data_IF_799802624504
#
_entry.id   IF_799802624504
#
_cell.length_a   1.000
_cell.length_b   1.000
_cell.length_c   1.000
_cell.angle_alpha   90.00
_cell.angle_beta   90.00
_cell.angle_gamma   90.00
#
_symmetry.space_group_name_H-M   'P 1'
#
loop_
_entity.id
_entity.type
_entity.pdbx_description
1 polymer ?
#
# COMPACT_ATOMS: atom_id res chain seq x y z
N UNK A 1 -12.60 17.50 -63.47
CA UNK A 1 -14.03 17.24 -63.13
C UNK A 1 -13.81 16.81 -61.77
N UNK A 2 -14.49 17.68 -60.77
CA UNK A 2 -15.72 18.58 -60.76
C UNK A 2 -16.41 18.21 -59.51
N UNK A 3 -16.46 19.35 -58.57
CA UNK A 3 -17.07 19.77 -57.01
C UNK A 3 -16.91 19.20 -56.34
N UNK A 4 -17.11 19.76 -55.03
CA UNK A 4 -17.41 20.68 -53.51
C UNK A 4 -19.01 20.44 -53.54
N UNK A 5 -18.84 21.31 -51.71
CA UNK A 5 -20.17 21.54 -51.20
C UNK A 5 -20.31 20.30 -49.80
N UNK A 6 -20.11 21.08 -48.41
CA UNK A 6 -20.31 22.04 -47.87
C UNK A 6 -21.45 22.00 -46.63
N UNK A 7 -20.93 22.14 -45.69
CA UNK A 7 -21.64 22.71 -43.96
C UNK A 7 -22.96 22.31 -43.91
N UNK A 8 -23.71 21.41 -42.26
CA UNK A 8 -23.81 22.39 -41.50
C UNK A 8 -24.17 21.79 -40.60
N UNK A 9 -23.86 21.59 -39.02
CA UNK A 9 -24.50 21.80 -37.77
C UNK A 9 -25.80 21.22 -37.49
N UNK A 10 -26.10 20.35 -36.45
CA UNK A 10 -27.03 20.48 -35.21
C UNK A 10 -26.10 19.99 -33.65
N UNK A 11 -26.07 20.79 -32.50
CA UNK A 11 -25.76 20.10 -31.60
C UNK A 11 -26.69 19.22 -31.19
N UNK A 12 -26.03 17.94 -30.25
CA UNK A 12 -27.42 17.88 -28.96
C UNK A 12 -26.22 17.63 -27.82
N UNK A 13 -26.61 18.29 -26.65
CA UNK A 13 -25.84 18.17 -25.40
C UNK A 13 -26.32 17.01 -24.98
N UNK A 14 -24.73 16.16 -24.40
CA UNK A 14 -24.81 15.56 -23.22
C UNK A 14 -23.46 15.71 -22.46
N UNK A 15 -23.56 16.58 -21.54
CA UNK A 15 -22.43 16.73 -20.36
C UNK A 15 -22.81 15.28 -18.97
N UNK A 16 -21.27 15.05 -18.92
CA UNK A 16 -20.90 14.59 -17.51
C UNK A 16 -19.95 13.59 -18.28
N UNK A 17 -18.33 12.97 -18.03
CA UNK A 17 -17.55 13.72 -16.79
C UNK A 17 -16.25 13.12 -17.30
N UNK A 18 -15.69 14.45 -16.82
CA UNK A 18 -13.75 14.44 -16.84
C UNK A 18 -13.46 13.37 -15.56
N UNK A 19 -12.77 12.34 -15.89
CA UNK A 19 -11.83 11.37 -14.86
C UNK A 19 -10.69 11.66 -15.59
N UNK A 20 -9.62 12.20 -14.08
CA UNK A 20 -8.38 12.62 -14.50
C UNK A 20 -7.61 11.66 -14.64
N UNK A 21 -7.34 11.33 -15.52
CA UNK A 21 -5.76 10.35 -16.12
C UNK A 21 -4.70 10.92 -15.55
N UNK A 22 -4.59 11.65 -14.71
CA UNK A 22 -3.09 12.40 -13.55
C UNK A 22 -2.79 11.46 -12.26
N UNK A 23 -3.88 10.80 -12.06
CA UNK A 23 -4.29 10.36 -10.77
C UNK A 23 -3.21 8.72 -10.75
N UNK A 24 -2.61 8.58 -11.56
CA UNK A 24 -1.95 6.80 -12.17
C UNK A 24 -0.36 7.43 -11.95
N UNK A 25 -0.01 7.88 -12.69
CA UNK A 25 1.47 8.67 -13.01
C UNK A 25 2.45 9.45 -11.68
N UNK A 26 1.06 9.32 -10.73
CA UNK A 26 1.99 10.13 -9.35
C UNK A 26 1.68 8.89 -8.16
N UNK A 27 0.92 7.69 -8.35
CA UNK A 27 1.02 6.76 -6.85
C UNK A 27 2.54 6.01 -7.41
N UNK A 28 3.00 6.19 -8.97
CA UNK A 28 4.02 5.14 -9.55
C UNK A 28 5.46 5.89 -8.82
N UNK A 29 5.97 7.38 -8.62
CA UNK A 29 6.97 7.86 -8.50
C UNK A 29 7.25 7.56 -7.24
N UNK A 30 6.40 8.02 -6.03
CA UNK A 30 6.84 8.33 -4.49
C UNK A 30 6.29 7.04 -3.83
N UNK A 31 5.81 6.20 -3.80
CA UNK A 31 5.47 4.92 -3.43
C UNK A 31 6.61 3.45 -3.28
N UNK A 32 7.26 3.77 -4.27
CA UNK A 32 8.71 3.29 -4.82
C UNK A 32 9.56 3.64 -4.12
N UNK A 33 9.79 4.85 -3.80
CA UNK A 33 10.68 5.69 -2.45
C UNK A 33 10.26 5.39 -1.40
N UNK A 34 9.17 5.63 -0.56
CA UNK A 34 8.58 5.09 0.04
C UNK A 34 8.77 3.56 0.61
N UNK A 35 8.94 2.76 0.13
CA UNK A 35 9.42 1.27 0.60
C UNK A 35 10.32 0.82 0.18
N UNK A 36 11.27 1.77 -0.69
CA UNK A 36 12.94 1.54 -0.80
C UNK A 36 13.72 2.34 0.38
N UNK A 37 12.70 3.11 1.05
CA UNK A 37 13.76 4.27 2.02
C UNK A 37 13.30 3.30 3.64
N UNK A 38 12.54 2.27 3.88
CA UNK A 38 12.07 1.32 4.42
C UNK A 38 13.19 -0.10 4.80
N UNK A 39 13.72 -0.36 3.50
CA UNK A 39 14.45 -1.30 3.56
C UNK A 39 15.96 -0.46 3.82
N UNK A 40 16.18 0.75 4.00
CA UNK A 40 17.79 1.45 4.17
C UNK A 40 18.35 0.96 5.43
N UNK A 41 16.90 1.21 6.70
CA UNK A 41 16.80 0.96 7.71
C UNK A 41 16.72 -0.11 8.35
N UNK A 42 16.20 -1.57 7.48
CA UNK A 42 16.57 -2.69 7.54
C UNK A 42 17.75 -3.08 7.63
N UNK A 43 18.66 -2.98 6.49
CA UNK A 43 20.09 -3.06 6.01
C UNK A 43 20.93 -2.31 7.13
N UNK A 44 20.88 -1.22 7.90
CA UNK A 44 21.25 -0.37 8.86
C UNK A 44 21.04 -1.48 9.93
N UNK A 45 20.48 -2.36 10.25
CA UNK A 45 20.05 -3.14 11.58
C UNK A 45 21.08 -4.17 11.12
N UNK A 46 21.92 -4.71 10.44
CA UNK A 46 22.51 -6.10 9.87
C UNK A 46 23.97 -5.63 10.24
N UNK A 47 23.93 -4.31 10.40
CA UNK A 47 25.40 -4.01 10.76
C UNK A 47 26.00 -3.40 11.94
N UNK A 48 25.15 -3.69 13.07
CA UNK A 48 25.24 -3.98 14.44
C UNK A 48 25.45 -2.30 14.68
N UNK A 49 25.10 -1.11 14.23
CA UNK A 49 25.11 0.08 14.96
C UNK A 49 23.96 0.56 14.58
N UNK A 50 22.77 0.07 15.70
CA UNK A 50 22.15 0.97 16.03
C UNK A 50 22.62 1.81 17.60
N UNK A 51 22.89 2.72 17.74
CA UNK A 51 23.17 3.71 18.75
C UNK A 51 22.71 5.12 18.15
N UNK A 52 21.70 5.25 18.13
CA UNK A 52 20.99 6.95 17.25
C UNK A 52 21.24 7.70 19.04
N UNK A 53 22.58 7.83 19.33
CA UNK A 53 22.47 8.95 20.55
C UNK A 53 22.07 10.10 20.30
N UNK A 54 21.21 10.04 20.96
CA UNK A 54 19.85 11.23 20.88
C UNK A 54 20.79 12.17 22.21
N UNK A 55 21.75 13.86 21.41
CA UNK A 55 22.40 14.33 22.69
C UNK A 55 21.40 15.25 22.85
N UNK A 56 21.22 15.83 24.52
CA UNK A 56 20.24 16.59 25.16
C UNK A 56 20.03 17.81 24.30
N UNK A 57 19.59 17.89 23.78
CA UNK A 57 18.68 19.28 23.40
C UNK A 57 18.71 20.71 24.68
N UNK A 58 19.58 21.78 24.39
CA UNK A 58 19.02 22.88 25.35
C UNK A 58 17.87 23.40 25.17
N UNK A 59 16.94 23.50 26.16
CA UNK A 59 15.60 24.26 26.05
C UNK A 59 16.42 26.09 26.38
N UNK A 60 16.34 25.96 24.98
CA UNK A 60 15.97 27.29 25.19
C UNK A 60 15.54 28.29 23.72
N UNK A 61 14.65 28.17 23.00
CA UNK A 61 14.46 29.23 22.40
C UNK A 61 12.83 29.18 21.50
N UNK A 62 12.21 30.11 21.94
CA UNK A 62 10.86 30.59 21.96
C UNK A 62 10.73 31.67 20.84
N UNK A 63 11.09 30.95 19.05
CA UNK A 63 10.77 31.44 18.22
C UNK A 63 9.62 30.97 17.62
N UNK A 64 8.96 32.15 17.34
CA UNK A 64 7.16 31.49 16.35
C UNK A 64 7.69 31.00 15.55
N UNK A 65 7.62 29.60 15.74
CA UNK A 65 7.08 28.73 14.49
C UNK A 65 6.30 29.46 13.20
N UNK A 66 6.80 29.44 12.33
CA UNK A 66 6.20 29.75 11.05
C UNK A 66 5.05 28.44 10.96
N UNK A 67 4.01 28.88 10.30
CA UNK A 67 3.01 27.75 10.29
C UNK A 67 3.27 26.80 9.24
N UNK A 68 3.92 25.73 9.91
CA UNK A 68 4.99 24.64 8.95
C UNK A 68 3.64 24.14 7.88
N UNK A 69 3.94 23.91 6.32
CA UNK A 69 3.23 23.76 5.46
C UNK A 69 3.07 22.15 5.14
N UNK A 70 1.75 21.21 4.69
CA UNK A 70 2.48 19.33 4.54
C UNK A 70 3.45 19.25 4.03
N UNK A 71 4.06 20.10 2.74
CA UNK A 71 5.47 20.27 2.00
C UNK A 71 6.16 20.51 2.30
N UNK A 72 5.96 21.14 3.62
CA UNK A 72 7.35 21.18 4.20
C UNK A 72 7.85 19.92 5.09
N UNK A 73 6.62 19.49 5.94
CA UNK A 73 6.28 18.49 6.96
C UNK A 73 6.97 17.27 5.81
N UNK A 74 6.21 16.55 4.88
CA UNK A 74 6.89 16.05 4.09
C UNK A 74 8.05 15.60 3.49
N UNK A 75 8.38 16.90 3.10
CA UNK A 75 9.76 17.25 2.99
C UNK A 75 11.08 16.80 3.74
N UNK A 76 10.34 17.23 5.16
CA UNK A 76 11.02 16.93 6.35
C UNK A 76 11.75 15.88 6.60
N UNK A 77 10.53 15.12 5.82
CA UNK A 77 10.21 13.44 6.64
C UNK A 77 11.36 12.97 5.85
N UNK A 78 11.09 12.92 4.21
CA UNK A 78 11.38 12.55 3.47
C UNK A 78 13.50 12.59 3.71
N UNK A 79 13.78 13.63 3.97
CA UNK A 79 15.04 14.14 4.32
C UNK A 79 15.59 13.42 5.48
N UNK A 80 14.69 12.56 6.13
CA UNK A 80 15.28 11.54 7.48
C UNK A 80 16.08 10.34 6.81
N UNK A 81 15.78 9.88 5.64
CA UNK A 81 16.33 8.82 4.61
C UNK A 81 16.73 8.80 4.11
N UNK A 82 17.75 7.91 4.28
CA UNK A 82 18.99 7.55 2.81
C UNK A 82 18.15 7.64 1.63
N UNK A 83 18.98 8.77 0.66
CA UNK A 83 18.02 8.36 -0.61
C UNK A 83 19.28 8.40 -1.87
N UNK A 84 20.60 8.17 -1.12
CA UNK A 84 21.56 7.47 -2.50
C UNK A 84 21.43 6.63 -2.87
N UNK A 85 21.69 6.12 -4.43
CA UNK A 85 21.78 5.30 -4.52
C UNK A 85 20.25 4.29 -4.80
N UNK A 86 19.32 4.42 -4.53
CA UNK A 86 18.03 3.91 -5.12
C UNK A 86 17.85 3.02 -6.29
N UNK A 87 17.60 2.26 -6.46
CA UNK A 87 16.94 1.42 -7.18
C UNK A 87 16.25 1.93 -8.27
N UNK A 88 16.44 1.47 -10.02
CA UNK A 88 15.02 2.08 -10.50
C UNK A 88 13.98 1.77 -10.12
N UNK A 89 13.14 2.26 -10.54
CA UNK A 89 11.38 2.09 -10.18
C UNK A 89 10.67 1.42 -11.41
N UNK A 90 11.39 1.23 -12.48
CA UNK A 90 11.42 0.42 -13.27
C UNK A 90 12.34 -0.96 -13.82
N UNK A 91 11.72 -1.95 -13.96
CA UNK A 91 12.71 -3.32 -14.19
C UNK A 91 11.76 -3.91 -15.78
N UNK A 92 12.02 -3.37 -16.79
CA UNK A 92 11.78 -4.37 -18.04
C UNK A 92 11.52 -5.33 -18.12
N UNK A 93 12.88 -6.44 -17.36
CA UNK A 93 12.32 -7.82 -17.22
C UNK A 93 11.77 -8.58 -16.61
N UNK A 94 11.47 -8.18 -15.17
CA UNK A 94 9.91 -8.31 -14.21
C UNK A 94 8.67 -7.78 -14.90
N UNK A 95 8.83 -7.09 -15.91
CA UNK A 95 7.82 -6.33 -16.27
C UNK A 95 7.21 -7.44 -17.09
N UNK A 96 7.87 -7.45 -18.13
CA UNK A 96 8.04 -8.98 -19.15
C UNK A 96 7.52 -10.44 -18.81
N UNK A 97 7.93 -10.68 -17.44
CA UNK A 97 7.52 -11.60 -17.10
C UNK A 97 6.45 -11.63 -16.19
N UNK A 98 5.93 -10.65 -15.55
CA UNK A 98 4.79 -10.47 -15.27
C UNK A 98 3.30 -10.94 -15.81
N UNK A 99 3.88 -10.03 -17.13
CA UNK A 99 2.85 -10.05 -18.09
C UNK A 99 2.46 -11.64 -18.66
N UNK A 100 3.57 -12.26 -19.35
CA UNK A 100 3.32 -13.96 -19.59
C UNK A 100 3.02 -14.48 -18.49
N UNK A 101 3.48 -14.33 -17.47
CA UNK A 101 2.89 -15.15 -16.09
C UNK A 101 1.12 -14.44 -15.85
N UNK A 102 0.53 -13.68 -16.31
CA UNK A 102 -0.45 -12.84 -16.00
C UNK A 102 -1.52 -13.38 -17.26
N UNK A 103 -0.73 -13.94 -18.52
CA UNK A 103 -1.42 -14.31 -19.59
C UNK A 103 -1.84 -16.03 -19.00
N UNK A 104 -0.43 -16.18 -18.84
CA UNK A 104 -0.61 -17.80 -18.54
C UNK A 104 -1.19 -18.55 -17.34
N UNK A 105 -1.49 -17.70 -16.24
CA UNK A 105 -2.59 -18.14 -15.33
C UNK A 105 -3.96 -17.38 -15.90
N UNK A 106 -3.95 -16.72 -16.61
CA UNK A 106 -5.75 -16.09 -17.45
C UNK A 106 -6.53 -15.14 -16.27
N UNK A 107 -5.20 -14.32 -16.06
CA UNK A 107 -5.63 -13.47 -15.43
C UNK A 107 -6.29 -11.86 -15.74
N UNK A 108 -7.76 -11.54 -15.60
CA UNK A 108 -8.42 -10.41 -16.32
C UNK A 108 -7.15 -9.37 -15.92
N UNK A 109 -6.42 -9.17 -16.92
CA UNK A 109 -5.63 -8.34 -17.64
C UNK A 109 -5.80 -6.73 -17.75
N UNK A 110 -6.88 -6.50 -18.16
CA UNK A 110 -7.81 -5.58 -18.85
C UNK A 110 -8.12 -4.27 -17.25
N UNK A 111 -8.33 -5.62 -16.71
CA UNK A 111 -9.41 -4.77 -14.87
C UNK A 111 -7.54 -4.84 -14.60
N UNK A 112 -6.68 -5.68 -14.05
CA UNK A 112 -5.59 -5.68 -13.51
C UNK A 112 -4.24 -4.32 -13.96
N UNK A 113 -4.23 -4.02 -15.30
CA UNK A 113 -3.39 -4.10 -15.68
C UNK A 113 -2.72 -2.33 -15.20
N UNK A 114 -4.04 -1.54 -14.90
CA UNK A 114 -3.62 -0.37 -14.19
C UNK A 114 -2.76 -0.46 -13.03
N UNK A 115 -2.99 -1.36 -11.67
CA UNK A 115 -2.97 -1.68 -10.63
C UNK A 115 -1.29 -2.46 -10.76
N UNK A 116 -1.67 -3.41 -11.50
CA UNK A 116 -0.25 -4.25 -12.29
C UNK A 116 0.82 -2.90 -12.37
N UNK A 117 0.77 -1.98 -12.81
CA UNK A 117 2.18 -0.74 -13.04
C UNK A 117 2.81 -0.62 -11.68
N UNK A 118 1.83 -0.35 -11.05
CA UNK A 118 2.10 -0.01 -9.30
C UNK A 118 2.96 -1.23 -8.59
N UNK A 119 1.95 -2.19 -8.56
CA UNK A 119 2.72 -3.71 -8.22
C UNK A 119 3.84 -3.59 -8.69
N UNK A 120 4.29 -3.85 -9.87
CA UNK A 120 6.05 -3.65 -10.09
C UNK A 120 6.84 -2.69 -9.90
N UNK A 121 6.15 -1.79 -9.76
CA UNK A 121 7.19 -0.37 -9.42
C UNK A 121 7.34 -0.42 -7.66
N UNK A 122 6.44 -1.14 -7.11
CA UNK A 122 6.80 -1.52 -5.78
C UNK A 122 7.98 -2.65 -5.53
N UNK A 123 8.01 -3.46 -6.34
CA UNK A 123 8.62 -4.84 -6.53
C UNK A 123 9.83 -4.34 -6.71
N UNK A 124 10.22 -3.83 -7.78
CA UNK A 124 11.72 -3.29 -8.33
C UNK A 124 12.35 -2.24 -7.50
N UNK A 125 11.61 -1.30 -6.93
CA UNK A 125 12.14 -0.40 -6.03
C UNK A 125 12.75 -1.06 -4.46
N UNK A 126 11.73 -2.02 -4.03
CA UNK A 126 11.69 -1.95 -2.52
C UNK A 126 12.22 -3.18 -2.50
N UNK A 127 11.82 -3.80 -3.22
CA UNK A 127 12.06 -5.68 -3.15
C UNK A 127 13.47 -5.66 -4.21
N UNK A 128 13.95 -5.18 -4.92
CA UNK A 128 15.20 -5.37 -5.83
C UNK A 128 16.20 -6.11 -5.24
N UNK A 129 17.18 -6.22 -3.93
CA UNK A 129 17.50 -6.85 -3.17
C UNK A 129 17.23 -8.18 -3.22
N UNK A 130 16.14 -8.96 -3.09
CA UNK A 130 15.95 -10.30 -3.61
C UNK A 130 16.13 -11.27 -4.60
N UNK A 131 17.26 -12.13 -4.30
CA UNK A 131 17.75 -12.89 -5.72
C UNK A 131 16.66 -13.94 -6.38
N UNK A 132 15.47 -14.18 -5.89
CA UNK A 132 14.81 -14.96 -6.40
C UNK A 132 13.47 -13.80 -7.25
N UNK A 133 13.53 -14.77 -8.35
CA UNK A 133 12.49 -13.82 -9.90
C UNK A 133 11.25 -14.43 -9.25
N UNK A 134 11.18 -15.57 -8.54
CA UNK A 134 9.59 -15.81 -8.62
C UNK A 134 8.96 -14.80 -7.72
N UNK A 135 9.79 -14.88 -6.42
CA UNK A 135 9.16 -13.83 -5.23
C UNK A 135 9.15 -12.70 -5.88
N UNK A 136 10.35 -12.02 -6.90
CA UNK A 136 9.20 -10.95 -6.74
C UNK A 136 8.04 -10.89 -7.67
N UNK A 137 8.20 -12.33 -8.96
CA UNK A 137 6.72 -11.63 -9.55
C UNK A 137 5.71 -12.11 -8.46
N UNK A 138 5.27 -12.77 -7.37
CA UNK A 138 4.67 -13.22 -6.35
C UNK A 138 4.69 -11.64 -5.91
N UNK A 139 5.11 -11.00 -5.52
CA UNK A 139 5.13 -9.86 -4.71
C UNK A 139 4.58 -8.77 -5.41
N UNK A 140 4.81 -8.60 -6.67
CA UNK A 140 4.20 -7.77 -8.16
C UNK A 140 2.58 -7.97 -8.18
N UNK A 141 1.74 -9.35 -8.09
CA UNK A 141 1.13 -9.90 -8.36
C UNK A 141 0.05 -9.72 -7.02
N UNK A 142 0.53 -10.03 -5.94
CA UNK A 142 0.21 -9.74 -4.58
C UNK A 142 -0.29 -8.24 -4.47
N UNK A 143 0.49 -7.36 -4.35
CA UNK A 143 0.81 -5.67 -4.03
C UNK A 143 -0.77 -5.75 -5.37
N UNK A 144 -0.74 -5.85 -6.87
CA UNK A 144 -1.19 -5.58 -7.71
C UNK A 144 -3.05 -5.81 -7.34
N UNK A 145 -3.29 -7.26 -6.63
CA UNK A 145 -4.67 -7.51 -6.30
C UNK A 145 -4.85 -6.91 -5.01
N UNK A 146 -4.23 -6.75 -4.11
CA UNK A 146 -4.19 -5.82 -3.15
C UNK A 146 -4.54 -4.42 -3.33
N UNK A 147 -3.85 -3.57 -4.05
CA UNK A 147 -4.66 -2.31 -4.82
C UNK A 147 -5.94 -2.44 -5.33
N UNK A 148 -6.04 -3.24 -6.19
CA UNK A 148 -7.14 -3.69 -7.49
C UNK A 148 -8.43 -3.61 -6.28
N UNK A 149 -8.54 -4.54 -5.31
CA UNK A 149 -9.57 -4.43 -3.94
C UNK A 149 -9.50 -3.35 -3.51
N UNK A 150 -8.47 -2.66 -2.81
CA UNK A 150 -8.65 -1.61 -1.88
C UNK A 150 -9.17 -0.42 -2.93
N UNK A 151 -9.13 -0.31 -4.09
CA UNK A 151 -10.16 0.53 -4.84
C UNK A 151 -11.15 0.06 -5.79
N UNK A 152 -10.98 -0.75 -5.55
CA UNK A 152 -12.47 -1.18 -6.46
C UNK A 152 -14.14 -1.51 -5.39
N UNK A 153 -13.61 -1.87 -3.95
CA UNK A 153 -14.04 -1.92 -3.09
C UNK A 153 -14.64 -0.68 -1.91
N UNK A 154 -15.94 -0.52 -1.84
CA UNK A 154 -17.07 -1.20 -1.96
C UNK A 154 -18.27 -0.95 -3.22
N UNK A 155 -17.88 -0.53 -4.21
CA UNK A 155 -18.64 -0.06 -5.16
C UNK A 155 -18.18 -0.65 -6.14
N UNK A 156 -17.72 -1.70 -6.46
CA UNK A 156 -17.75 -2.77 -7.82
C UNK A 156 -18.58 -3.95 -6.44
N UNK A 157 -19.68 -4.61 -7.67
CA UNK A 157 -20.82 -5.43 -6.55
C UNK A 157 -20.17 -6.69 -6.68
N UNK A 158 -19.43 -7.42 -7.63
CA UNK A 158 -18.72 -8.34 -7.59
C UNK A 158 -17.68 -8.49 -6.00
N UNK A 159 -16.95 -7.55 -5.81
CA UNK A 159 -15.97 -7.27 -4.51
C UNK A 159 -17.25 -6.89 -3.17
N UNK A 160 -18.27 -5.90 -3.30
CA UNK A 160 -19.27 -5.93 -2.09
C UNK A 160 -20.03 -7.16 -1.59
N UNK A 161 -19.91 -8.07 -2.71
CA UNK A 161 -20.85 -9.21 -2.08
C UNK A 161 -19.71 -10.42 -1.56
N UNK A 162 -18.49 -10.56 -2.64
CA UNK A 162 -17.48 -11.60 -2.19
C UNK A 162 -16.24 -11.38 -1.23
N UNK A 163 -16.07 -10.25 -1.00
CA UNK A 163 -15.18 -9.77 0.48
C UNK A 163 -15.43 -10.10 1.70
N UNK A 164 -16.93 -9.80 1.98
CA UNK A 164 -17.15 -10.66 3.98
C UNK A 164 -16.99 -12.04 3.73
N UNK A 165 -17.34 -12.51 2.60
CA UNK A 165 -17.48 -13.76 2.83
C UNK A 165 -15.70 -15.02 2.16
N UNK A 166 -15.00 -13.94 1.48
CA UNK A 166 -14.10 -14.23 1.11
C UNK A 166 -13.10 -15.50 1.99
N UNK A 167 -12.51 -14.73 3.47
CA UNK A 167 -12.00 -15.45 4.63
C UNK A 167 -12.52 -16.83 5.10
N UNK A 168 -13.92 -16.98 4.68
CA UNK A 168 -14.67 -18.38 5.10
C UNK A 168 -14.62 -18.99 4.06
N UNK A 169 -14.60 -18.89 2.74
CA UNK A 169 -14.19 -19.79 1.81
C UNK A 169 -12.93 -19.80 1.33
N UNK A 170 -11.83 -18.95 1.57
CA UNK A 170 -10.65 -19.24 1.85
C UNK A 170 -10.29 -19.89 2.51
N UNK A 171 -10.93 -20.01 4.12
CA UNK A 171 -10.45 -21.14 5.08
C UNK A 171 -11.27 -22.86 4.74
N UNK A 172 -11.87 -22.71 3.98
CA UNK A 172 -12.68 -23.86 3.91
C UNK A 172 -12.02 -24.51 2.76
N UNK A 173 -10.62 -23.82 2.01
CA UNK A 173 -10.61 -24.07 0.55
C UNK A 173 -11.85 -24.43 -0.61
N UNK A 174 -13.14 -23.72 -0.45
CA UNK A 174 -14.06 -23.24 -0.91
C UNK A 174 -13.54 -22.50 -2.25
N UNK A 175 -14.28 -22.85 -3.41
CA UNK A 175 -14.17 -21.85 -4.56
C UNK A 175 -14.70 -20.33 -4.03
N UNK A 176 -13.79 -18.95 -4.26
CA UNK A 176 -14.49 -17.96 -4.50
C UNK A 176 -15.23 -17.27 -5.56
N UNK A 177 -16.60 -16.99 -4.47
CA UNK A 177 -17.58 -16.15 -5.69
C UNK A 177 -17.55 -15.55 -6.92
N UNK A 178 -16.26 -15.09 -7.05
CA UNK A 178 -15.84 -14.59 -8.14
C UNK A 178 -14.50 -14.83 -9.15
N UNK A 179 -14.29 -14.86 -10.39
CA UNK A 179 -12.79 -15.44 -10.66
C UNK A 179 -11.85 -14.42 -10.14
N UNK A 180 -12.13 -13.19 -9.95
CA UNK A 180 -10.92 -12.34 -9.28
C UNK A 180 -10.53 -12.56 -8.16
N UNK A 181 -11.77 -12.72 -7.06
CA UNK A 181 -11.37 -13.15 -5.56
C UNK A 181 -10.53 -14.72 -5.61
N UNK A 182 -11.07 -15.36 -6.77
CA UNK A 182 -10.78 -17.14 -7.02
C UNK A 182 -8.76 -16.50 -7.16
N UNK A 183 -8.74 -16.08 -8.20
CA UNK A 183 -7.37 -15.46 -8.52
C UNK A 183 -6.49 -15.21 -7.69
N UNK A 184 -6.75 -14.14 -6.69
CA UNK A 184 -6.23 -13.61 -5.39
C UNK A 184 -6.49 -14.70 -4.44
N UNK A 185 -7.43 -15.85 -3.98
CA UNK A 185 -7.36 -16.86 -3.26
C UNK A 185 -5.84 -17.95 -3.34
N UNK A 186 -5.43 -17.90 -4.60
CA UNK A 186 -4.67 -18.53 -5.28
C UNK A 186 -3.47 -18.16 -5.43
N UNK A 187 -2.78 -16.77 -5.43
CA UNK A 187 -1.80 -15.96 -4.94
C UNK A 187 -1.54 -16.18 -3.13
N UNK A 188 -2.68 -16.02 -2.44
CA UNK A 188 -1.94 -15.75 -1.08
C UNK A 188 -2.04 -17.83 -0.66
N UNK A 189 -2.17 -18.65 -1.53
CA UNK A 189 -2.04 -19.96 -0.87
C UNK A 189 -0.44 -20.11 -1.24
N UNK A 190 -0.43 -19.57 -2.47
CA UNK A 190 0.65 -19.56 -2.94
C UNK A 190 2.22 -19.44 -1.77
N UNK A 191 2.12 -18.13 -1.11
CA UNK A 191 2.89 -17.86 0.37
C UNK A 191 3.66 -18.76 0.66
N UNK A 192 2.73 -20.08 1.03
CA UNK A 192 3.66 -21.22 1.83
C UNK A 192 4.76 -22.11 0.96
N UNK A 193 4.56 -22.01 0.13
CA UNK A 193 5.25 -22.96 -0.71
C UNK A 193 7.04 -21.68 -1.33
N UNK A 194 6.56 -20.26 -1.04
CA UNK A 194 7.82 -19.52 -1.48
C UNK A 194 8.30 -18.99 -0.03
N UNK A 195 7.66 -19.06 1.16
CA UNK A 195 8.47 -18.67 2.25
C UNK A 195 8.43 -19.80 3.58
N UNK A 196 7.69 -20.61 3.30
CA UNK A 196 8.42 -21.74 4.09
C UNK A 196 7.04 -21.79 5.44
N UNK A 197 6.74 -22.94 6.12
CA UNK A 197 5.83 -23.10 6.88
C UNK A 197 5.24 -22.28 7.56
N UNK A 198 6.23 -21.20 8.33
CA UNK A 198 6.06 -20.61 9.56
C UNK A 198 5.79 -19.36 9.23
N UNK A 199 6.27 -18.73 8.11
CA UNK A 199 5.87 -17.71 7.38
C UNK A 199 4.52 -18.08 6.72
N UNK A 200 4.09 -19.33 6.18
CA UNK A 200 2.59 -19.40 5.68
C UNK A 200 1.43 -19.11 6.08
N UNK A 201 1.87 -19.64 8.09
CA UNK A 201 0.88 -19.25 8.89
C UNK A 201 0.27 -18.17 9.01
N UNK A 202 1.16 -17.02 8.65
CA UNK A 202 0.66 -15.51 8.45
C UNK A 202 -0.45 -15.60 7.61
N UNK A 203 -0.47 -16.46 6.36
CA UNK A 203 -1.25 -16.79 5.13
C UNK A 203 -2.46 -17.68 5.28
N UNK A 204 -2.45 -18.58 6.43
CA UNK A 204 -3.58 -20.00 7.24
C UNK A 204 -4.63 -19.25 7.01
N UNK A 205 -5.69 -19.94 6.55
CA UNK A 205 -7.19 -20.21 6.96
C UNK A 205 -7.15 -20.45 8.53
N UNK A 206 -7.36 -19.39 9.18
CA UNK A 206 -8.01 -18.94 10.27
C UNK A 206 -7.67 -18.65 11.65
N UNK A 207 -6.27 -17.43 11.04
CA UNK A 207 -6.02 -16.76 12.14
C UNK A 207 -7.11 -15.35 12.28
N UNK A 208 -7.06 -14.47 13.11
CA UNK A 208 -7.94 -13.93 13.77
C UNK A 208 -7.42 -12.48 13.44
N UNK A 209 -6.01 -12.68 13.13
CA UNK A 209 -5.08 -11.26 12.36
C UNK A 209 -5.77 -11.42 10.78
N UNK A 210 -6.26 -12.09 10.06
CA UNK A 210 -6.95 -11.78 8.56
C UNK A 210 -8.01 -11.11 8.27
N UNK A 211 -8.38 -9.92 9.24
CA UNK A 211 -9.82 -9.04 8.88
C UNK A 211 -8.93 -7.49 8.21
N UNK A 212 -8.15 -7.49 7.43
CA UNK A 212 -7.36 -6.22 7.22
C UNK A 212 -7.56 -5.33 6.74
N UNK A 213 -7.56 -6.05 5.56
CA UNK A 213 -8.27 -4.94 4.21
C UNK A 213 -9.30 -4.63 4.43
N UNK A 214 -10.80 -5.70 4.38
CA UNK A 214 -11.68 -5.64 4.03
C UNK A 214 -12.52 -5.67 5.37
N UNK A 215 -12.52 -5.78 6.82
CA UNK A 215 -13.56 -5.20 7.27
C UNK A 215 -13.07 -3.90 7.71
N UNK A 216 -11.86 -3.45 7.69
CA UNK A 216 -11.39 -1.85 8.31
C UNK A 216 -12.34 -0.81 6.80
N UNK A 217 -12.06 -1.36 6.03
CA UNK A 217 -13.21 -0.27 5.02
C UNK A 217 -15.03 -0.83 4.73
N UNK A 218 -15.25 -1.95 5.55
CA UNK A 218 -16.67 -2.48 5.56
C UNK A 218 -17.47 -1.47 6.92
N UNK A 219 -16.22 -1.72 7.96
CA UNK A 219 -16.44 -1.34 9.29
C UNK A 219 -16.42 0.39 9.42
N UNK A 220 -15.24 1.10 8.29
CA UNK A 220 -15.22 2.71 8.28
C UNK A 220 -16.60 3.11 7.38
N UNK A 221 -16.71 2.24 6.59
CA UNK A 221 -18.19 2.59 5.77
C UNK A 221 -19.33 2.42 6.57
N UNK A 222 -19.52 2.09 7.48
CA UNK A 222 -20.25 1.50 8.92
C UNK A 222 -20.57 2.77 9.81
N UNK A 223 -19.27 3.84 9.53
CA UNK A 223 -19.39 5.12 10.60
C UNK A 223 -20.28 4.93 11.68
N UNK A 224 -20.22 4.85 12.62
CA UNK A 224 -21.37 5.38 13.80
C UNK A 224 -20.34 6.28 14.18
N UNK A 225 -20.54 7.58 14.32
CA UNK A 225 -19.97 9.08 14.42
C UNK A 225 -19.16 9.21 16.09
N UNK A 226 -18.92 7.22 16.65
CA UNK A 226 -18.67 6.85 17.91
C UNK A 226 -16.86 7.16 18.15
N UNK A 227 -16.23 7.41 17.65
CA UNK A 227 -14.31 6.75 17.56
C UNK A 227 -13.63 8.55 17.68
N UNK A 228 -14.04 9.43 18.85
CA UNK A 228 -12.48 9.82 19.45
C UNK A 228 -11.79 9.37 20.06
N UNK A 229 -11.12 8.38 20.05
CA UNK A 229 -10.49 7.20 20.57
C UNK A 229 -9.41 6.77 19.72
N UNK A 230 -8.31 7.45 19.81
CA UNK A 230 -6.61 7.12 19.27
C UNK A 230 -6.51 5.96 19.10
N UNK A 231 -6.29 5.39 20.19
CA UNK A 231 -6.32 3.98 20.17
C UNK A 231 -7.13 3.00 19.09
N UNK A 232 -8.43 3.21 18.52
CA UNK A 232 -9.16 2.52 17.48
C UNK A 232 -8.43 3.20 16.19
N UNK A 233 -8.19 4.54 16.11
CA UNK A 233 -7.65 4.48 14.96
C UNK A 233 -6.11 4.41 14.58
N UNK A 234 -5.42 3.60 15.37
CA UNK A 234 -3.87 2.94 15.50
C UNK A 234 -4.69 1.61 14.85
N UNK A 235 -5.71 1.05 15.84
CA UNK A 235 -6.62 -0.50 15.80
C UNK A 235 -6.63 -0.50 14.06
N UNK A 236 -7.51 0.33 13.82
CA UNK A 236 -8.21 0.36 12.26
C UNK A 236 -6.56 0.35 11.17
N UNK A 237 -5.91 1.12 11.72
CA UNK A 237 -4.90 1.16 10.44
C UNK A 237 -4.05 -0.01 10.53
N UNK A 238 -3.66 -0.87 12.29
CA UNK A 238 -3.04 -1.93 12.08
C UNK A 238 -3.96 -3.19 11.70
N UNK A 239 -5.01 -3.32 11.15
CA UNK A 239 -5.70 -3.70 10.18
C UNK A 239 -6.11 -3.69 9.14
N UNK A 240 -5.85 -1.85 8.32
CA UNK A 240 -6.36 -2.00 7.30
C UNK A 240 -4.83 -2.15 6.31
N UNK A 241 -3.37 -2.50 7.26
CA UNK A 241 -2.45 -1.69 6.66
C UNK A 241 -1.44 -2.81 5.67
N UNK A 242 -2.09 -4.24 5.80
CA UNK A 242 -0.86 -5.40 5.33
C UNK A 242 0.56 -5.16 5.28
N UNK A 243 0.65 -4.60 6.28
CA UNK A 243 2.25 -4.02 6.60
C UNK A 243 2.78 -5.46 6.87
N UNK A 244 2.41 -6.45 7.51
CA UNK A 244 3.07 -7.55 7.85
C UNK A 244 3.35 -8.52 6.44
N UNK A 245 2.88 -8.43 5.84
CA UNK A 245 2.90 -9.23 4.39
C UNK A 245 4.16 -8.29 3.94
N UNK A 246 3.95 -7.19 3.59
CA UNK A 246 5.21 -6.36 2.86
C UNK A 246 6.56 -6.84 4.23
N UNK A 247 6.57 -6.32 5.28
CA UNK A 247 7.66 -6.75 6.49
C UNK A 247 8.57 -8.11 6.06
N UNK A 248 7.84 -9.21 5.81
CA UNK A 248 8.09 -10.82 5.55
C UNK A 248 8.85 -10.67 4.19
N UNK A 249 8.16 -10.04 3.59
CA UNK A 249 8.56 -10.13 2.00
C UNK A 249 9.93 -9.24 1.66
N UNK A 250 10.45 -8.38 2.84
CA UNK A 250 11.59 -8.13 3.07
C UNK A 250 13.12 -8.95 3.37
N UNK A 251 12.80 -10.63 3.74
CA UNK A 251 13.82 -11.34 3.64
C UNK A 251 13.67 -12.23 2.95
N UNK A 252 15.20 -12.15 2.01
CA UNK A 252 15.06 -13.47 1.53
C UNK A 252 14.20 -14.96 2.24
N UNK A 253 13.84 -15.98 1.33
CA UNK A 253 13.06 -17.25 1.31
C UNK A 253 14.01 -18.27 2.44
N UNK A 254 15.24 -18.27 2.13
CA UNK A 254 16.31 -19.02 2.96
C UNK A 254 17.00 -18.79 3.95
N UNK A 255 16.02 -16.99 4.73
CA UNK A 255 16.57 -16.76 5.82
C UNK A 255 15.63 -17.51 6.58
N UNK A 256 16.15 -18.12 8.18
CA UNK A 256 14.97 -18.83 8.48
C UNK A 256 14.50 -17.14 9.60
N UNK A 257 12.92 -17.38 9.96
CA UNK A 257 12.48 -17.04 10.31
C UNK A 257 12.64 -16.29 11.71
N UNK A 258 13.18 -16.94 12.62
CA UNK A 258 13.68 -16.90 14.07
C UNK A 258 14.74 -15.65 14.00
N UNK A 259 15.82 -15.57 13.03
CA UNK A 259 16.30 -14.26 12.74
C UNK A 259 15.91 -12.46 12.73
N UNK A 260 14.50 -12.92 11.97
CA UNK A 260 14.18 -11.62 11.61
C UNK A 260 12.64 -11.20 12.21
N UNK A 261 11.89 -12.44 13.06
CA UNK A 261 10.77 -12.18 13.69
C UNK A 261 10.64 -10.68 14.66
N UNK A 262 12.03 -10.52 15.42
CA UNK A 262 11.92 -9.92 16.22
C UNK A 262 11.79 -8.02 15.89
N UNK A 263 12.26 -8.20 14.24
CA UNK A 263 11.80 -7.22 13.64
C UNK A 263 10.74 -6.50 12.69
N UNK A 264 10.05 -7.41 12.87
CA UNK A 264 8.70 -7.69 12.11
C UNK A 264 7.81 -6.18 12.84
N UNK A 265 7.50 -6.27 14.23
CA UNK A 265 7.01 -5.10 14.63
C UNK A 265 7.32 -4.19 14.62
N UNK A 266 8.47 -3.06 14.79
CA UNK A 266 9.18 -2.29 14.16
C UNK A 266 8.70 -2.30 12.56
N UNK A 267 8.92 -3.04 11.59
CA UNK A 267 9.00 -3.10 10.11
C UNK A 267 7.36 -2.68 9.97
N UNK A 268 6.86 -3.15 10.43
CA UNK A 268 4.41 -2.88 9.98
C UNK A 268 4.39 -1.50 10.35
N UNK A 269 4.65 -1.13 11.38
CA UNK A 269 4.96 0.38 12.15
C UNK A 269 5.44 1.22 11.28
N UNK A 270 6.59 0.92 10.95
CA UNK A 270 7.44 1.49 10.02
C UNK A 270 6.55 2.05 8.92
N UNK A 271 6.46 0.82 7.82
CA UNK A 271 5.83 0.67 6.67
C UNK A 271 4.57 1.55 6.59
N UNK A 272 3.62 1.17 7.90
CA UNK A 272 2.02 1.53 8.14
C UNK A 272 2.25 3.44 7.82
N UNK A 273 3.56 3.85 8.52
CA UNK A 273 3.81 5.37 9.09
C UNK A 273 4.01 6.08 7.15
N UNK A 274 4.82 5.76 7.41
CA UNK A 274 5.77 6.18 5.46
C UNK A 274 4.49 6.00 4.80
N UNK A 275 3.87 5.46 4.84
CA UNK A 275 2.38 4.50 3.78
C UNK A 275 1.33 6.14 4.30
N UNK A 276 1.42 6.45 5.56
CA UNK A 276 0.15 7.32 5.66
C UNK A 276 0.88 8.48 5.49
N UNK A 277 2.22 9.35 5.63
CA UNK A 277 2.95 10.24 5.76
C UNK A 277 3.08 10.96 4.11
N UNK A 278 3.24 9.66 3.87
CA UNK A 278 3.81 10.10 1.82
C UNK A 278 2.52 9.59 0.80
N UNK A 279 1.52 9.26 1.28
CA UNK A 279 0.08 9.22 0.91
C UNK A 279 -1.01 10.42 1.37
N UNK A 280 -0.68 11.11 2.22
CA UNK A 280 -1.43 12.11 2.68
C UNK A 280 -1.83 13.36 1.54
N UNK A 281 -1.36 13.59 0.66
CA UNK A 281 -1.82 13.92 -0.71
C UNK A 281 -3.43 13.65 -0.96
N UNK A 282 -4.21 12.49 -0.36
CA UNK A 282 -5.24 12.17 -0.02
C UNK A 282 -6.25 13.26 0.53
N UNK A 283 -5.83 13.83 0.85
CA UNK A 283 -6.44 14.95 1.47
C UNK A 283 -6.88 16.52 0.23
N UNK A 284 -6.32 16.33 -0.78
CA UNK A 284 -6.44 17.08 -1.96
C UNK A 284 -7.46 16.30 -2.43
N UNK A 285 -8.07 15.04 -2.74
CA UNK A 285 -9.45 14.10 -2.73
C UNK A 285 -9.87 13.86 -2.41
N UNK A 286 -9.74 14.97 -1.06
CA UNK A 286 -11.21 14.93 -0.20
C UNK A 286 -11.84 13.96 0.72
N UNK A 287 -10.38 12.52 0.76
CA UNK A 287 -10.47 11.45 1.35
C UNK A 287 -10.04 11.79 3.01
N UNK A 288 -11.00 11.44 3.62
CA UNK A 288 -11.05 11.58 5.03
C UNK A 288 -10.79 10.58 5.85
N UNK A 289 -10.56 8.94 4.94
CA UNK A 289 -10.31 8.04 5.72
C UNK A 289 -9.31 7.45 6.11
N UNK A 290 -8.27 8.35 5.78
CA UNK A 290 -6.54 7.77 6.49
C UNK A 290 -6.59 7.85 7.52
N UNK A 291 -5.70 7.27 8.40
CA UNK A 291 -5.04 7.73 9.47
C UNK A 291 -4.84 9.11 10.38
N UNK A 292 -4.25 9.78 9.56
CA UNK A 292 -4.07 11.23 9.62
C UNK A 292 -5.37 11.94 10.24
N UNK A 293 -6.34 11.58 9.10
CA UNK A 293 -7.58 12.21 9.69
C UNK A 293 -8.34 11.78 10.46
N UNK A 294 -8.67 10.57 10.92
CA UNK A 294 -9.32 9.77 12.40
C UNK A 294 -8.56 10.04 13.30
N UNK A 295 -7.26 10.46 13.25
CA UNK A 295 -6.54 10.92 14.42
C UNK A 295 -6.38 12.36 14.38
N UNK A 296 -6.54 13.00 14.01
CA UNK A 296 -6.57 14.75 14.11
C UNK A 296 -8.37 14.70 14.36
N UNK A 297 -9.05 14.07 14.24
CA UNK A 297 -10.56 14.01 15.00
C UNK A 297 -10.84 13.68 16.24
N UNK A 298 -10.48 12.62 16.29
CA UNK A 298 -9.84 11.52 17.47
C UNK A 298 -9.39 12.97 18.26
N UNK A 299 -8.14 13.72 17.91
CA UNK A 299 -7.76 14.41 18.88
C UNK A 299 -8.24 15.93 19.24
N UNK A 300 -8.75 15.97 18.44
CA UNK A 300 -9.68 17.64 18.26
C UNK A 300 -8.94 18.49 17.66
N UNK A 301 -7.67 18.22 16.98
CA UNK A 301 -6.75 18.81 16.59
C UNK A 301 -6.55 18.86 14.66
N UNK A 302 -5.78 20.24 14.18
CA UNK A 302 -5.79 20.12 12.74
C UNK A 302 -4.80 18.78 12.15
N UNK A 303 -5.46 18.55 11.40
CA UNK A 303 -4.32 17.18 10.28
C UNK A 303 -3.14 17.80 10.04
N UNK A 304 -2.98 18.89 9.91
CA UNK A 304 -0.91 18.91 10.13
C UNK A 304 -0.46 19.11 11.25
N UNK A 305 -0.75 19.17 12.17
CA UNK A 305 0.00 19.03 13.76
C UNK A 305 -0.74 17.26 13.70
N UNK A 306 -1.27 16.80 13.24
CA UNK A 306 -1.20 15.60 13.26
C UNK A 306 -0.59 14.69 12.67
N UNK A 307 -0.01 15.06 11.29
CA UNK A 307 0.73 15.28 10.38
C UNK A 307 2.09 14.83 10.78
N UNK A 308 2.57 16.42 11.18
CA UNK A 308 3.68 16.67 11.91
C UNK A 308 4.47 15.67 12.90
N UNK A 309 3.27 14.98 13.77
CA UNK A 309 3.71 14.22 15.10
C UNK A 309 3.90 13.13 14.20
N UNK A 310 2.87 12.67 13.22
CA UNK A 310 2.88 10.96 12.67
C UNK A 310 4.58 11.06 11.97
N UNK A 311 5.15 11.84 11.73
CA UNK A 311 6.33 12.35 10.91
C UNK A 311 7.69 12.17 11.61
N UNK A 312 7.22 12.76 12.79
CA UNK A 312 8.48 12.96 13.88
C UNK A 312 8.71 11.50 14.53
#
# INVERSE_FOLDING_TARGET
MTYVWGTTVRLSLYHRACAPKSMFAFWHSRISYTMTMSLSLANASHTGCLLCYVGPRNVTDRQQKSKQTTEDIIRSFVHQFDTTNLPSVSDPALEDLCMKEAEHRGYALDALRPYLVTGLNITASAYHHLDDVNVKVYIAFYTTFAIYFDDVYPDDPDALVGVPIFTKHFASSEKQPNKMLDDFANILAEASQLFGEVTAEFHRPGDPQRHEVYLSRSLAHQRRQTHKVEKYAVFLRELSGIAEAYAVFIFPTEMPYSVYIEALPLLREVICFINDVTSFKEELDSDNHNLISILAEARGEPKTKTLCNVAE
#
